data_IF_490387025593
#
_entry.id   IF_490387025593
#
_cell.length_a   1.000
_cell.length_b   1.000
_cell.length_c   1.000
_cell.angle_alpha   90.00
_cell.angle_beta   90.00
_cell.angle_gamma   90.00
#
_symmetry.space_group_name_H-M   'P 1'
#
loop_
_entity.id
_entity.type
_entity.pdbx_description
1 polymer ?
#
# COMPACT_ATOMS: atom_id res chain seq x y z
N UNK A 1 -2.76 -5.60 -8.84
CA UNK A 1 -2.34 -5.93 -9.61
C UNK A 1 -2.52 -5.26 -11.37
N UNK A 2 -3.50 -4.71 -11.17
CA UNK A 2 -4.06 -4.03 -12.50
C UNK A 2 -3.53 -2.37 -13.00
N UNK A 3 -3.24 -1.95 -11.48
CA UNK A 3 -2.80 -0.53 -11.39
C UNK A 3 -1.33 -0.69 -11.59
N UNK A 4 -0.70 -1.50 -11.90
CA UNK A 4 0.62 -1.27 -11.78
C UNK A 4 1.67 -1.46 -12.97
N UNK A 5 0.27 -2.07 -14.41
CA UNK A 5 0.41 -1.70 -15.97
C UNK A 5 0.46 -0.41 -15.90
N UNK A 6 -0.62 0.12 -15.53
CA UNK A 6 -0.42 2.14 -15.26
C UNK A 6 0.39 2.30 -14.88
N UNK A 7 1.38 2.26 -13.89
CA UNK A 7 2.20 2.75 -13.39
C UNK A 7 3.80 2.36 -14.78
N UNK A 8 3.72 1.45 -14.96
CA UNK A 8 4.65 0.65 -15.99
C UNK A 8 4.41 1.70 -17.20
N UNK A 9 3.52 1.79 -17.56
CA UNK A 9 3.12 2.82 -18.98
C UNK A 9 3.28 3.98 -18.70
N UNK A 10 3.12 5.00 -17.78
CA UNK A 10 3.49 6.08 -17.76
C UNK A 10 5.16 6.23 -17.48
N UNK A 11 5.95 5.23 -16.55
CA UNK A 11 7.15 5.30 -16.79
C UNK A 11 7.74 5.03 -17.80
N UNK A 12 7.48 4.27 -18.50
CA UNK A 12 7.84 3.84 -20.25
C UNK A 12 7.60 5.57 -21.29
N UNK A 13 6.63 6.14 -20.71
CA UNK A 13 6.17 7.33 -21.29
C UNK A 13 7.29 8.51 -21.20
N UNK A 14 7.33 8.80 -19.44
CA UNK A 14 8.58 9.44 -19.46
C UNK A 14 9.71 9.38 -19.43
N UNK A 15 10.69 7.64 -19.91
CA UNK A 15 11.37 7.08 -20.23
C UNK A 15 12.03 7.71 -21.71
N UNK A 16 10.82 7.61 -22.85
CA UNK A 16 10.93 8.24 -24.06
C UNK A 16 10.52 10.04 -23.90
N UNK A 17 10.11 10.34 -23.16
CA UNK A 17 9.53 11.87 -23.09
C UNK A 17 9.31 12.22 -21.84
N UNK A 18 9.82 13.51 -21.23
CA UNK A 18 10.41 13.74 -19.97
C UNK A 18 8.66 14.70 -19.46
N UNK A 19 8.74 15.21 -20.58
CA UNK A 19 7.42 16.33 -20.52
C UNK A 19 6.00 15.61 -20.36
N UNK A 20 5.55 14.80 -21.71
CA UNK A 20 4.81 14.15 -21.97
C UNK A 20 4.87 12.98 -20.77
N UNK A 21 5.57 12.61 -19.77
CA UNK A 21 5.40 11.96 -18.96
C UNK A 21 4.83 12.00 -17.43
N UNK A 22 4.77 13.51 -17.36
CA UNK A 22 4.92 14.21 -16.50
C UNK A 22 3.18 15.04 -16.70
N UNK A 23 2.91 15.43 -18.31
CA UNK A 23 1.48 15.89 -18.55
C UNK A 23 0.77 14.74 -18.33
N UNK A 24 0.75 13.32 -18.76
CA UNK A 24 0.24 12.19 -18.53
C UNK A 24 -0.38 11.80 -17.20
N UNK A 25 0.69 12.15 -16.17
CA UNK A 25 0.37 11.63 -15.11
C UNK A 25 -0.18 12.80 -14.06
N UNK A 26 -0.04 14.24 -14.37
CA UNK A 26 -0.90 15.22 -14.01
C UNK A 26 -2.01 14.96 -14.40
N UNK A 27 -2.42 14.95 -15.33
CA UNK A 27 -4.01 15.15 -16.21
C UNK A 27 -4.82 13.22 -16.01
N UNK A 28 -3.97 12.59 -15.56
CA UNK A 28 -4.47 11.28 -14.84
C UNK A 28 -4.90 11.51 -13.47
N UNK A 29 -4.33 12.18 -12.73
CA UNK A 29 -4.34 12.66 -11.32
C UNK A 29 -5.91 13.68 -11.27
N UNK A 30 -5.83 14.51 -11.97
CA UNK A 30 -6.77 15.63 -11.80
C UNK A 30 -7.97 15.15 -12.27
N UNK A 31 -8.07 14.06 -13.54
CA UNK A 31 -9.12 12.93 -13.82
C UNK A 31 -9.58 12.38 -12.74
N UNK A 32 -9.10 11.48 -12.21
CA UNK A 32 -9.03 10.71 -10.85
C UNK A 32 -9.73 11.33 -9.27
N UNK A 33 -9.22 12.54 -9.16
CA UNK A 33 -9.76 13.30 -8.08
C UNK A 33 -11.63 14.35 -8.72
N UNK A 34 -11.38 14.51 -9.90
CA UNK A 34 -12.85 14.83 -10.32
C UNK A 34 -13.35 13.77 -10.57
N UNK A 35 -13.33 12.23 -11.38
CA UNK A 35 -13.89 11.48 -11.39
C UNK A 35 -15.23 11.09 -10.09
N UNK A 36 -14.01 10.99 -9.23
CA UNK A 36 -14.15 10.55 -7.85
C UNK A 36 -15.38 11.83 -7.30
N UNK A 37 -14.82 12.95 -6.66
CA UNK A 37 -15.86 14.13 -6.60
C UNK A 37 -17.43 13.68 -7.22
N UNK A 38 -17.13 13.65 -8.20
CA UNK A 38 -18.63 13.81 -9.08
C UNK A 38 -19.59 12.46 -8.41
N UNK A 39 -18.95 11.50 -8.38
CA UNK A 39 -19.44 10.29 -7.80
C UNK A 39 -19.69 10.44 -7.03
N UNK A 40 -19.31 11.16 -5.40
CA UNK A 40 -19.58 11.16 -4.20
C UNK A 40 -20.72 12.14 -4.39
N UNK A 41 -20.61 13.40 -4.94
CA UNK A 41 -21.57 14.82 -5.44
C UNK A 41 -23.54 13.75 -5.92
N UNK A 42 -23.14 12.58 -6.49
CA UNK A 42 -24.61 11.90 -7.45
C UNK A 42 -24.98 11.19 -6.47
N UNK A 43 -24.01 10.21 -5.35
CA UNK A 43 -24.45 9.18 -4.58
C UNK A 43 -24.87 10.06 -3.44
N UNK A 44 -24.46 11.53 -3.07
CA UNK A 44 -25.09 12.20 -1.93
C UNK A 44 -24.29 11.34 -0.67
N UNK A 45 -23.37 10.97 -0.33
CA UNK A 45 -22.86 9.80 0.51
C UNK A 45 -22.09 10.59 1.77
N UNK A 46 -23.00 10.04 3.13
CA UNK A 46 -22.54 10.84 3.98
C UNK A 46 -21.74 10.17 4.79
N UNK A 47 -20.72 10.53 5.71
CA UNK A 47 -20.35 9.47 6.57
C UNK A 47 -20.14 8.81 7.31
N UNK A 48 -21.16 8.37 7.77
CA UNK A 48 -22.00 7.74 8.41
C UNK A 48 -21.69 6.07 8.04
N UNK A 49 -21.42 5.28 8.55
CA UNK A 49 -21.32 3.98 8.50
C UNK A 49 -22.02 3.17 7.61
N UNK A 50 -23.30 3.25 7.59
CA UNK A 50 -24.57 2.80 7.38
C UNK A 50 -24.48 3.29 5.76
N UNK A 51 -24.36 4.13 5.55
CA UNK A 51 -24.31 4.93 4.12
C UNK A 51 -22.99 5.11 3.02
N UNK A 52 -21.66 4.89 3.86
CA UNK A 52 -20.86 4.72 3.21
C UNK A 52 -20.95 2.88 2.98
N UNK A 53 -21.62 2.10 3.79
CA UNK A 53 -21.17 0.78 3.48
C UNK A 53 -22.33 0.79 2.40
N UNK A 54 -23.50 1.00 1.82
CA UNK A 54 -24.70 1.18 0.81
C UNK A 54 -23.77 1.60 -0.13
N UNK A 55 -23.04 2.50 -0.19
CA UNK A 55 -22.52 3.19 -1.70
C UNK A 55 -21.00 2.93 -1.82
N UNK A 56 -20.24 1.82 -1.15
CA UNK A 56 -19.54 0.99 -1.00
C UNK A 56 -19.29 0.56 -2.75
N UNK A 57 -20.09 0.10 -3.21
CA UNK A 57 -19.77 -0.51 -4.63
C UNK A 57 -19.83 0.55 -5.27
N UNK A 58 -20.53 2.28 -5.41
CA UNK A 58 -20.07 3.08 -6.15
C UNK A 58 -18.65 3.65 -6.29
N UNK A 59 -18.39 3.42 -4.49
CA UNK A 59 -17.48 4.41 -4.62
C UNK A 59 -16.39 3.88 -3.79
N UNK A 60 -16.06 2.95 -3.81
CA UNK A 60 -15.21 1.60 -3.55
C UNK A 60 -14.22 0.55 -3.95
N UNK A 61 -15.19 0.07 -4.71
CA UNK A 61 -14.99 -1.48 -5.47
C UNK A 61 -14.48 -0.83 -6.96
N UNK A 62 -15.26 0.16 -7.28
CA UNK A 62 -14.12 0.83 -8.77
C UNK A 62 -13.46 1.16 -8.98
N UNK A 63 -12.23 0.73 -9.94
CA UNK A 63 -10.64 1.06 -10.24
C UNK A 63 -10.28 2.73 -9.92
N UNK A 64 -10.69 3.30 -10.65
CA UNK A 64 -10.44 4.51 -11.13
C UNK A 64 -10.69 5.51 -9.53
N UNK A 65 -11.34 5.14 -8.54
CA UNK A 65 -11.75 5.76 -7.11
C UNK A 65 -10.36 5.06 -6.93
N UNK A 66 -9.86 3.88 -7.48
CA UNK A 66 -8.66 3.79 -6.23
C UNK A 66 -7.22 4.05 -6.48
N UNK A 67 -6.98 4.29 -8.10
CA UNK A 67 -5.69 4.71 -8.86
C UNK A 67 -4.96 5.75 -7.84
N UNK A 68 -5.78 6.66 -7.25
CA UNK A 68 -5.35 8.12 -6.42
C UNK A 68 -4.05 7.80 -5.68
N UNK A 69 -4.18 6.39 -4.62
CA UNK A 69 -3.24 5.75 -3.59
C UNK A 69 -1.84 5.13 -4.38
N UNK A 70 -2.08 4.64 -6.19
CA UNK A 70 -0.94 4.57 -6.75
C UNK A 70 -0.23 5.56 -6.91
N UNK A 71 -1.01 6.43 -7.67
CA UNK A 71 -0.31 7.96 -7.90
C UNK A 71 0.35 8.59 -6.45
N UNK A 72 0.27 8.74 -5.38
CA UNK A 72 0.79 9.03 -4.07
C UNK A 72 2.45 8.82 -4.06
N UNK A 73 2.26 7.02 -4.55
CA UNK A 73 3.11 5.92 -4.22
C UNK A 73 4.21 6.32 -5.02
N UNK A 74 3.97 6.99 -6.28
CA UNK A 74 5.32 7.19 -7.77
C UNK A 74 5.65 8.54 -7.54
N UNK A 75 4.94 9.75 -7.11
CA UNK A 75 5.35 10.98 -6.87
C UNK A 75 6.13 10.61 -5.47
N UNK A 76 6.15 9.53 -4.72
CA UNK A 76 7.13 9.40 -3.32
C UNK A 76 8.09 8.54 -3.93
N UNK A 77 8.26 7.93 -4.83
CA UNK A 77 9.00 7.07 -5.83
C UNK A 77 9.81 7.91 -6.54
N UNK A 78 9.29 9.18 -7.09
CA UNK A 78 10.13 9.73 -7.79
C UNK A 78 11.04 11.21 -6.82
N UNK A 79 10.01 11.11 -5.73
CA UNK A 79 11.27 12.19 -4.71
C UNK A 79 12.28 11.34 -4.06
N UNK A 80 12.11 9.98 -4.17
CA UNK A 80 13.29 9.02 -3.59
C UNK A 80 14.38 9.22 -4.64
N UNK A 81 13.64 9.08 -5.80
CA UNK A 81 15.15 8.62 -6.93
C UNK A 81 15.80 9.67 -6.84
N UNK A 82 15.29 11.00 -6.95
CA UNK A 82 15.97 12.26 -6.97
C UNK A 82 16.48 12.51 -5.73
N UNK A 83 16.14 12.01 -4.79
CA UNK A 83 17.24 12.65 -3.40
C UNK A 83 17.72 11.69 -2.99
N UNK A 84 18.02 10.58 -4.03
CA UNK A 84 18.94 9.58 -3.66
C UNK A 84 20.29 9.61 -3.13
N UNK A 85 20.91 10.87 -3.69
CA UNK A 85 22.31 11.48 -3.45
C UNK A 85 22.36 12.40 -2.37
N UNK A 86 21.31 12.98 -2.46
CA UNK A 86 21.25 14.20 -1.64
C UNK A 86 20.48 13.63 -0.18
N UNK A 87 21.47 14.32 0.92
CA UNK A 87 20.84 14.07 2.49
C UNK A 87 20.37 15.56 2.27
N UNK A 88 19.12 15.48 2.68
CA UNK A 88 18.44 16.94 3.29
C UNK A 88 18.46 16.18 4.73
N UNK A 89 19.45 18.06 5.17
CA UNK A 89 19.52 18.28 6.71
C UNK A 89 18.08 18.98 7.18
N UNK A 90 17.64 17.99 7.88
CA UNK A 90 16.00 19.35 8.57
C UNK A 90 17.26 19.54 9.92
N UNK A 91 16.82 20.67 10.10
CA UNK A 91 16.41 21.17 11.74
C UNK A 91 15.54 20.27 12.86
N UNK A 92 16.02 20.57 14.24
CA UNK A 92 15.24 19.43 14.89
C UNK A 92 13.46 20.41 14.95
N UNK A 93 13.66 21.07 14.96
CA UNK A 93 12.21 21.92 14.98
C UNK A 93 11.13 21.71 13.67
N UNK A 94 11.86 21.10 12.39
CA UNK A 94 11.09 21.14 11.19
C UNK A 94 11.07 19.64 11.26
N UNK A 95 11.51 18.66 12.17
CA UNK A 95 11.15 17.28 12.05
C UNK A 95 9.82 17.16 12.91
N UNK A 96 10.10 17.91 14.31
CA UNK A 96 8.82 17.95 15.22
C UNK A 96 7.45 18.36 14.71
N UNK A 97 7.95 19.47 13.79
CA UNK A 97 6.50 20.10 13.22
C UNK A 97 5.92 18.77 11.77
N UNK A 98 6.91 18.68 11.31
CA UNK A 98 6.41 17.33 10.50
C UNK A 98 5.48 15.98 11.06
N UNK A 99 6.52 15.84 12.09
CA UNK A 99 5.96 14.83 13.12
C UNK A 99 4.55 14.60 13.87
N UNK A 100 4.41 16.18 14.40
CA UNK A 100 2.97 16.60 14.83
C UNK A 100 2.34 16.84 13.66
N UNK A 101 2.84 17.05 12.38
CA UNK A 101 1.52 17.29 11.10
C UNK A 101 0.69 16.37 10.63
N UNK A 102 1.48 14.93 11.05
CA UNK A 102 1.59 13.98 10.36
C UNK A 102 0.68 13.13 11.72
N UNK A 103 0.91 12.98 12.60
CA UNK A 103 0.16 13.17 13.70
C UNK A 103 -1.53 13.87 13.96
N UNK A 104 -1.41 14.92 13.68
CA UNK A 104 -2.49 16.10 13.52
C UNK A 104 -3.41 15.46 12.53
N UNK A 105 -3.15 15.05 11.68
CA UNK A 105 -3.76 14.49 10.25
C UNK A 105 -4.72 12.87 10.45
N UNK A 106 -3.31 12.27 10.91
CA UNK A 106 -4.41 10.68 11.84
C UNK A 106 -5.39 11.03 12.24
N UNK A 107 -5.10 12.16 13.89
CA UNK A 107 -5.85 12.31 14.60
C UNK A 107 -7.67 12.65 13.96
N UNK A 108 -7.57 14.10 13.14
CA UNK A 108 -8.34 14.36 12.32
C UNK A 108 -9.25 13.41 11.54
N UNK A 109 -8.52 12.80 10.81
CA UNK A 109 -9.14 11.36 9.87
C UNK A 109 -10.52 10.83 10.87
N UNK A 110 -9.72 10.52 12.15
CA UNK A 110 -10.73 9.32 13.16
C UNK A 110 -11.58 10.40 13.86
N UNK A 111 -11.29 11.64 14.37
CA UNK A 111 -12.34 12.56 14.76
C UNK A 111 -13.60 12.75 13.81
N UNK A 112 -13.44 13.45 12.78
CA UNK A 112 -14.21 13.59 11.56
C UNK A 112 -15.59 13.58 11.92
N UNK A 113 -16.29 14.35 12.47
CA UNK A 113 -17.88 13.80 12.57
C UNK A 113 -18.66 13.94 11.74
N UNK A 114 -19.56 13.14 11.24
CA UNK A 114 -20.44 13.06 10.38
C UNK A 114 -20.89 14.54 9.96
N UNK A 115 -20.89 14.92 11.01
CA UNK A 115 -22.51 16.48 10.57
C UNK A 115 -21.54 17.96 10.27
N UNK A 116 -20.16 17.17 9.34
CA UNK A 116 -19.75 18.33 8.95
C UNK A 116 -20.02 19.18 7.46
N UNK A 117 -20.00 19.51 6.63
CA UNK A 117 -20.71 20.10 5.74
C UNK A 117 -20.13 19.01 4.33
N UNK A 118 -21.33 18.53 3.63
CA UNK A 118 -21.16 17.66 2.76
C UNK A 118 -19.92 18.11 1.57
N UNK A 119 -19.86 19.20 1.26
CA UNK A 119 -18.33 19.71 -0.05
C UNK A 119 -17.36 19.52 0.54
N UNK A 120 -17.26 19.72 2.22
CA UNK A 120 -15.82 19.39 2.51
C UNK A 120 -15.80 17.73 2.70
N UNK A 121 -16.94 17.07 2.87
CA UNK A 121 -16.55 15.22 2.78
C UNK A 121 -16.34 14.95 1.69
N UNK A 122 -17.26 15.51 0.89
CA UNK A 122 -16.52 15.02 -0.96
C UNK A 122 -15.29 15.58 -1.05
N UNK A 123 -14.75 16.44 -0.53
CA UNK A 123 -13.28 16.99 -1.04
C UNK A 123 -12.52 15.93 0.02
N UNK A 124 -12.76 15.79 0.96
CA UNK A 124 -11.59 14.43 1.74
C UNK A 124 -11.61 13.48 1.38
N UNK A 125 -12.99 12.70 0.62
CA UNK A 125 -13.14 11.16 0.63
C UNK A 125 -12.07 11.21 -1.02
N UNK A 126 -12.52 12.52 -1.69
CA UNK A 126 -11.97 12.54 -3.11
C UNK A 126 -10.34 12.70 -2.61
N UNK A 127 -10.02 13.53 -2.56
CA UNK A 127 -8.35 14.21 -2.10
C UNK A 127 -7.68 13.09 -1.26
N UNK A 128 -8.15 13.08 -0.40
CA UNK A 128 -7.71 12.56 1.33
C UNK A 128 -7.11 11.01 0.67
N UNK A 129 -7.39 10.54 -0.22
CA UNK A 129 -6.59 9.31 -0.13
C UNK A 129 -5.19 9.38 -0.81
N UNK A 130 -5.05 10.20 -2.05
CA UNK A 130 -3.94 10.75 -2.18
C UNK A 130 -3.03 11.67 -1.13
N UNK A 131 -3.44 12.42 -0.17
CA UNK A 131 -3.06 13.23 1.03
C UNK A 131 -2.25 12.09 1.76
N UNK A 132 -3.23 11.09 2.07
CA UNK A 132 -2.97 9.96 3.33
C UNK A 132 -1.76 8.78 2.87
N UNK A 133 -1.75 8.51 1.21
CA UNK A 133 -0.63 8.05 0.99
C UNK A 133 0.81 8.81 0.54
N UNK A 134 0.66 10.39 0.20
CA UNK A 134 1.73 11.06 0.29
C UNK A 134 2.01 10.96 1.66
N UNK A 135 1.31 11.43 2.63
CA UNK A 135 1.41 11.01 4.38
C UNK A 135 2.21 9.82 4.50
N UNK A 136 2.10 8.80 4.36
CA UNK A 136 2.67 7.40 4.74
C UNK A 136 3.63 7.41 3.79
N UNK A 137 3.71 7.92 2.95
CA UNK A 137 5.14 7.61 2.25
C UNK A 137 6.25 8.29 2.25
N UNK A 138 5.82 10.01 3.16
CA UNK A 138 6.76 10.73 3.31
C UNK A 138 7.21 10.32 5.14
N UNK A 139 6.21 9.23 5.64
CA UNK A 139 7.43 8.59 6.92
C UNK A 139 8.45 7.89 6.43
N UNK A 140 8.24 7.20 5.41
CA UNK A 140 9.10 6.09 4.79
C UNK A 140 10.68 7.64 3.92
N UNK A 141 10.52 8.51 3.35
CA UNK A 141 11.24 9.44 2.93
C UNK A 141 12.01 9.89 4.62
N UNK A 142 11.23 10.54 5.35
CA UNK A 142 11.64 10.77 6.67
C UNK A 142 12.50 9.62 7.42
N UNK A 143 12.34 8.61 7.21
CA UNK A 143 12.89 7.71 7.58
C UNK A 143 14.18 7.50 7.42
N UNK A 144 14.42 7.40 5.50
CA UNK A 144 15.47 7.32 4.98
C UNK A 144 16.55 8.54 5.10
N UNK A 145 16.15 9.77 5.68
CA UNK A 145 16.64 10.64 6.07
C UNK A 145 17.62 10.64 7.08
N UNK A 146 16.72 10.00 7.87
CA UNK A 146 17.78 9.18 9.50
C UNK A 146 17.08 10.13 10.61
N UNK A 147 16.01 10.78 10.19
CA UNK A 147 14.97 11.24 11.58
C UNK A 147 13.59 10.92 11.67
N UNK A 148 13.69 9.69 11.51
CA UNK A 148 12.43 8.50 12.17
C UNK A 148 12.95 7.78 13.01
N UNK A 149 14.29 7.92 13.79
CA UNK A 149 14.61 7.18 14.44
C UNK A 149 13.71 5.93 15.47
N UNK A 150 12.74 6.59 16.07
CA UNK A 150 11.96 6.11 16.57
C UNK A 150 11.30 5.12 15.79
N UNK A 151 10.75 5.52 14.69
CA UNK A 151 9.87 4.32 13.84
C UNK A 151 10.55 3.57 13.26
N UNK A 152 12.03 3.81 12.47
CA UNK A 152 12.62 2.51 12.42
C UNK A 152 12.46 1.78 13.27
N UNK A 153 13.62 2.34 14.37
CA UNK A 153 13.58 1.20 15.96
C UNK A 153 12.12 0.28 16.29
N UNK A 154 10.37 0.61 15.96
CA UNK A 154 9.94 0.10 15.92
C UNK A 154 9.59 -0.97 15.11
N UNK A 155 10.01 -0.46 13.80
CA UNK A 155 9.51 -1.61 12.50
C UNK A 155 11.05 -2.14 12.48
N UNK A 156 12.07 -2.05 12.72
CA UNK A 156 13.05 -2.75 12.39
C UNK A 156 12.68 -4.44 13.77
N UNK A 157 11.96 -4.65 14.41
CA UNK A 157 11.62 -4.98 15.78
C UNK A 157 11.46 -6.45 15.13
N UNK A 158 11.91 -8.15 15.07
CA UNK A 158 11.83 -9.29 14.74
C UNK A 158 10.63 -9.29 14.68
N UNK A 159 9.47 -9.04 15.59
CA UNK A 159 8.04 -9.39 15.36
C UNK A 159 7.45 -8.90 14.26
N UNK A 160 7.20 -7.27 14.32
CA UNK A 160 6.90 -6.62 13.26
C UNK A 160 7.28 -6.87 12.28
N UNK A 161 8.66 -7.61 11.49
CA UNK A 161 9.09 -7.71 10.68
C UNK A 161 8.82 -9.09 9.97
N UNK A 162 7.96 -10.52 11.28
CA UNK A 162 7.08 -11.78 10.52
C UNK A 162 5.94 -11.28 10.25
N UNK A 163 5.00 -10.27 11.21
CA UNK A 163 4.00 -9.95 10.62
C UNK A 163 3.91 -9.36 9.48
N UNK A 164 4.48 -8.47 8.51
CA UNK A 164 4.57 -7.42 7.30
C UNK A 164 5.06 -9.07 6.20
N UNK A 165 5.41 -10.05 6.70
CA UNK A 165 5.61 -11.11 5.49
C UNK A 165 4.74 -11.87 5.47
N UNK A 166 3.54 -11.99 6.92
CA UNK A 166 1.75 -12.58 6.78
C UNK A 166 0.76 -11.73 6.29
N UNK A 167 1.34 -10.20 5.85
CA UNK A 167 0.39 -9.19 4.99
C UNK A 167 0.05 -9.89 3.66
N UNK A 168 0.66 -10.22 3.40
CA UNK A 168 0.00 -10.68 1.87
C UNK A 168 -0.95 -12.18 2.10
N UNK A 169 -0.96 -12.80 2.84
CA UNK A 169 -1.97 -13.74 3.03
C UNK A 169 -3.09 -13.23 3.75
N UNK A 170 -2.78 -12.43 4.84
CA UNK A 170 -3.77 -11.76 5.58
C UNK A 170 -5.08 -10.77 4.52
N UNK A 171 -3.76 -10.49 3.64
CA UNK A 171 -4.51 -9.61 2.78
C UNK A 171 -5.69 -10.17 1.68
N UNK A 172 -5.37 -11.54 1.83
CA UNK A 172 -6.22 -12.65 0.76
C UNK A 172 -7.56 -13.07 1.42
N UNK A 173 -7.05 -13.20 3.15
CA UNK A 173 -8.09 -14.09 3.96
C UNK A 173 -9.31 -13.03 4.64
N UNK A 174 -8.67 -12.05 4.56
CA UNK A 174 -9.56 -11.06 5.57
C UNK A 174 -10.70 -10.44 5.01
N UNK A 175 -11.02 -10.31 3.05
CA UNK A 175 -12.06 -10.11 3.26
C UNK A 175 -13.11 -11.74 3.10
N UNK A 176 -12.91 -12.79 2.67
CA UNK A 176 -13.05 -13.99 2.97
C UNK A 176 -13.79 -14.19 4.31
N UNK A 177 -13.27 -14.02 4.85
CA UNK A 177 -13.58 -14.69 6.65
C UNK A 177 -14.47 -13.35 6.78
N UNK A 178 -14.70 -11.62 6.12
CA UNK A 178 -15.84 -10.78 6.33
C UNK A 178 -17.01 -10.95 5.75
N UNK A 179 -16.86 -11.80 4.28
CA UNK A 179 -17.90 -12.25 3.45
C UNK A 179 -18.56 -13.29 4.20
N UNK A 180 -17.95 -14.55 4.60
CA UNK A 180 -18.19 -15.88 5.86
C UNK A 180 -19.35 -14.83 6.98
N UNK A 181 -18.73 -14.19 7.73
CA UNK A 181 -19.40 -13.58 8.91
C UNK A 181 -20.12 -12.72 8.58
N UNK A 182 -20.69 -11.52 7.46
CA UNK A 182 -21.46 -11.01 7.24
C UNK A 182 -22.63 -11.67 6.22
N UNK A 183 -22.48 -13.09 5.82
CA UNK A 183 -23.15 -13.53 4.96
C UNK A 183 -23.38 -14.61 5.58
N UNK A 184 -23.77 -14.64 6.79
CA UNK A 184 -24.42 -15.83 7.87
C UNK A 184 -24.98 -14.88 8.47
N UNK A 185 -25.39 -13.76 8.69
CA UNK A 185 -26.67 -12.60 9.86
C UNK A 185 -28.10 -12.47 8.65
N UNK A 186 -28.46 -13.38 9.18
CA UNK A 186 -30.04 -13.10 8.18
C UNK A 186 -30.32 -11.78 8.62
N UNK A 187 -30.10 -11.33 10.08
CA UNK A 187 -31.00 -9.77 10.96
C UNK A 187 -30.50 -8.58 10.78
N UNK A 188 -31.25 -7.64 10.57
CA UNK A 188 -30.85 -6.71 10.68
C UNK A 188 -29.75 -5.93 11.68
N UNK A 189 -28.68 -5.83 11.49
CA UNK A 189 -27.08 -5.72 11.84
C UNK A 189 -27.72 -4.34 12.82
N UNK A 190 -27.85 -4.36 14.16
CA UNK A 190 -27.47 -3.53 14.87
C UNK A 190 -26.42 -2.95 14.98
N UNK A 191 -26.15 -2.05 14.02
CA UNK A 191 -24.84 -0.79 14.41
C UNK A 191 -24.74 -0.21 15.84
N UNK A 192 -24.02 -0.64 16.71
CA UNK A 192 -23.50 0.13 17.87
C UNK A 192 -21.76 -0.16 17.68
N UNK A 193 -21.50 1.68 18.01
CA UNK A 193 -20.06 1.68 17.98
C UNK A 193 -19.62 0.68 18.90
N UNK A 194 -19.52 0.24 19.84
CA UNK A 194 -19.07 -1.05 21.15
C UNK A 194 -19.08 -2.61 20.13
N UNK A 195 -20.19 -3.12 19.58
CA UNK A 195 -20.29 -3.82 18.50
C UNK A 195 -19.88 -4.24 17.18
N UNK A 196 -19.59 -2.65 16.77
CA UNK A 196 -18.58 -2.39 15.37
C UNK A 196 -16.85 -2.80 15.94
N UNK A 197 -16.42 -2.62 17.02
CA UNK A 197 -15.41 -2.38 17.84
C UNK A 197 -14.76 -3.82 17.79
N UNK A 198 -15.63 -4.86 18.51
CA UNK A 198 -15.57 -5.94 19.11
C UNK A 198 -15.39 -6.97 17.44
N UNK A 199 -16.59 -6.83 16.80
CA UNK A 199 -16.38 -7.32 15.30
C UNK A 199 -15.64 -7.01 14.68
N UNK A 200 -14.80 -5.85 14.50
CA UNK A 200 -13.50 -5.64 13.67
C UNK A 200 -12.52 -6.31 14.42
N UNK A 201 -12.41 -6.20 15.81
CA UNK A 201 -10.86 -7.09 16.26
C UNK A 201 -11.71 -8.96 16.34
N UNK A 202 -12.56 -9.34 16.24
CA UNK A 202 -12.85 -10.69 16.05
C UNK A 202 -12.33 -10.85 14.63
N UNK A 203 -12.84 -10.52 13.66
CA UNK A 203 -12.32 -10.58 12.48
C UNK A 203 -10.96 -10.34 11.96
N UNK A 204 -10.40 -9.51 12.46
CA UNK A 204 -8.50 -9.13 12.97
C UNK A 204 -7.74 -10.33 13.26
N UNK A 205 -8.57 -10.75 14.77
CA UNK A 205 -7.48 -11.59 14.93
C UNK A 205 -7.57 -13.71 14.35
N UNK A 206 -8.88 -13.47 14.07
CA UNK A 206 -9.56 -14.90 12.87
C UNK A 206 -8.24 -14.59 11.58
N UNK A 207 -8.50 -13.70 10.74
CA UNK A 207 -7.28 -13.45 9.77
C UNK A 207 -6.25 -13.30 9.90
N UNK A 208 -5.37 -12.95 11.21
CA UNK A 208 -4.25 -13.37 11.82
C UNK A 208 -3.86 -14.39 11.79
N UNK A 209 -5.19 -15.39 12.71
CA UNK A 209 -4.70 -16.62 12.81
C UNK A 209 -4.57 -17.53 11.69
N UNK A 210 -5.98 -17.32 11.03
CA UNK A 210 -5.83 -18.31 9.98
C UNK A 210 -4.74 -17.84 8.82
N UNK A 211 -4.66 -16.80 8.44
CA UNK A 211 -3.10 -16.74 7.78
C UNK A 211 -1.68 -17.40 8.33
N UNK A 212 -2.20 -17.20 10.02
CA UNK A 212 -0.18 -17.76 10.22
C UNK A 212 -0.67 -19.17 9.76
N UNK A 213 -1.72 -20.01 9.93
CA UNK A 213 -1.63 -21.24 9.76
C UNK A 213 -1.43 -21.41 8.14
N UNK A 214 -2.29 -21.31 7.15
CA UNK A 214 -1.94 -21.18 5.39
C UNK A 214 -0.80 -20.84 4.89
N UNK A 215 -0.38 -19.84 6.03
CA UNK A 215 1.77 -19.78 5.74
C UNK A 215 2.62 -20.64 6.08
N UNK A 216 2.05 -21.15 6.89
CA UNK A 216 3.12 -22.43 7.68
C UNK A 216 2.81 -23.63 6.69
N UNK A 217 1.55 -23.81 6.09
CA UNK A 217 0.45 -24.91 5.62
C UNK A 217 1.41 -24.73 4.17
N UNK A 218 1.16 -23.72 3.30
CA UNK A 218 1.75 -23.80 2.07
C UNK A 218 2.35 -22.93 1.77
N UNK A 219 2.84 -21.56 1.86
CA UNK A 219 3.78 -20.56 1.91
C UNK A 219 5.30 -20.84 2.19
N UNK A 220 5.46 -21.55 3.55
CA UNK A 220 6.68 -21.84 3.70
C UNK A 220 7.42 -23.56 2.89
N UNK A 221 6.58 -24.42 2.74
CA UNK A 221 7.10 -24.99 1.74
C UNK A 221 7.05 -25.16 0.68
N UNK A 222 6.03 -24.32 -0.20
CA UNK A 222 6.25 -23.77 -1.50
C UNK A 222 7.47 -22.77 -1.67
N UNK A 223 7.83 -22.03 -0.95
CA UNK A 223 8.91 -21.17 -1.05
C UNK A 223 10.54 -21.88 -0.80
N UNK A 224 10.56 -23.16 -0.05
CA UNK A 224 11.88 -24.04 -0.03
C UNK A 224 11.64 -25.09 -1.16
N UNK A 225 10.34 -25.28 -1.46
CA UNK A 225 10.84 -26.30 -2.50
C UNK A 225 11.18 -25.30 -3.88
N UNK A 226 10.70 -23.97 -4.29
CA UNK A 226 10.98 -23.26 -5.12
C UNK A 226 12.78 -22.59 -4.87
N UNK A 227 13.25 -22.73 -3.95
CA UNK A 227 14.55 -21.91 -3.80
C UNK A 227 15.13 -23.15 -4.07
N UNK A 228 15.05 -24.91 -3.92
CA UNK A 228 15.39 -25.74 -3.87
C UNK A 228 15.55 -25.89 -5.38
N UNK A 229 14.67 -25.93 -6.32
CA UNK A 229 14.11 -26.29 -7.64
C UNK A 229 15.41 -25.29 -8.43
N UNK A 230 15.17 -23.45 -7.98
CA UNK A 230 15.90 -22.82 -8.42
C UNK A 230 16.76 -22.48 -8.00
N UNK A 231 17.21 -22.56 -7.08
CA UNK A 231 18.56 -21.85 -6.58
C UNK A 231 19.91 -23.00 -6.73
N UNK A 232 19.60 -24.11 -6.41
CA UNK A 232 20.04 -25.20 -6.99
C UNK A 232 20.75 -25.59 -8.64
N UNK A 233 19.79 -25.07 -9.29
CA UNK A 233 19.53 -25.03 -11.10
C UNK A 233 20.60 -23.51 -11.07
N UNK A 234 20.71 -22.63 -10.52
CA UNK A 234 21.34 -21.28 -11.02
C UNK A 234 23.29 -21.98 -10.30
N UNK A 235 23.07 -22.65 -9.40
CA UNK A 235 24.64 -23.08 -8.49
C UNK A 235 25.27 -23.98 -9.81
N UNK A 236 24.39 -25.12 -10.25
CA UNK A 236 24.93 -26.04 -11.01
C UNK A 236 25.36 -25.23 -12.56
N UNK A 237 24.36 -24.74 -12.95
CA UNK A 237 24.91 -23.55 -14.37
C UNK A 237 26.04 -22.81 -14.27
N UNK A 238 26.14 -22.13 -13.13
CA UNK A 238 27.48 -21.75 -12.62
C UNK A 238 28.39 -22.19 -12.24
N UNK A 239 28.59 -23.47 -11.53
CA UNK A 239 29.71 -24.38 -11.77
C UNK A 239 30.23 -25.07 -12.70
N UNK A 240 29.38 -25.21 -13.87
CA UNK A 240 29.30 -25.82 -15.16
C UNK A 240 29.92 -24.68 -16.25
N UNK A 241 29.48 -23.12 -16.23
CA UNK A 241 30.18 -22.57 -16.99
C UNK A 241 31.69 -22.13 -16.50
N UNK A 242 32.03 -22.07 -14.95
CA UNK A 242 33.12 -22.05 -15.08
C UNK A 242 34.00 -23.45 -14.89
N UNK A 243 33.60 -24.81 -15.13
CA UNK A 243 34.53 -25.74 -15.45
C UNK A 243 34.40 -25.47 -17.00
N UNK A 244 33.97 -24.89 -18.16
CA UNK A 244 33.90 -24.89 -19.30
C UNK A 244 34.38 -23.76 -19.98
N UNK A 245 34.43 -22.75 -19.20
CA UNK A 245 35.20 -21.65 -19.41
C UNK A 245 36.49 -21.87 -18.77
N UNK A 246 37.18 -22.86 -17.71
CA UNK A 246 38.51 -22.88 -17.28
C UNK A 246 39.51 -24.37 -18.99
N UNK A 247 38.24 -25.42 -19.51
CA UNK A 247 38.78 -26.00 -20.28
C UNK A 247 38.95 -25.41 -21.78
N UNK A 248 38.41 -24.11 -22.12
CA UNK A 248 38.69 -23.44 -23.01
C UNK A 248 39.62 -22.54 -23.16
N UNK A 249 40.31 -21.93 -21.91
CA UNK A 249 41.33 -21.37 -21.49
C UNK A 249 42.79 -22.18 -22.06
N UNK A 250 42.59 -23.78 -21.61
CA UNK A 250 43.47 -24.89 -21.55
C UNK A 250 43.75 -25.32 -22.73
N UNK A 251 43.31 -25.12 -23.39
CA UNK A 251 43.10 -25.93 -24.93
C UNK A 251 43.72 -24.52 -26.36
N UNK A 252 44.00 -23.29 -25.79
CA UNK A 252 44.65 -22.18 -26.30
C UNK A 252 45.90 -22.31 -26.04
N UNK A 253 46.50 -23.10 -25.04
CA UNK A 253 48.24 -23.08 -24.32
C UNK A 253 48.80 -23.93 -25.06
N UNK A 254 48.57 -24.85 -25.49
CA UNK A 254 48.62 -26.27 -25.90
C UNK A 254 49.09 -25.93 -28.12
#
# INVERSE_FOLDING_TARGET
MQFYIYCLAILFIYSKSPKWGIISFVVSTISTLTVTFIIMYMCNTSMRFLDAYRDTDAVYTKPWTRISSYQSGMILGFILYVTRDRRIYLTRRQTVIIWSAILGFFTYTVVMHPDQPKILIYLFMSGGRIVYGLIVGGIIVICQWGYGRWFEWISTRRFIWQFSKLSYTIYLIHPAIGMIVYGTDAHVLNISFIKTILDCLGIAIASYYLSYVITILFELPYIRLSDEFILKRRLNHDTQSHKNGGKVTSEKIQ
#
